data_IF_791372617373
#
_entry.id   IF_791372617373
#
_cell.length_a   1.000
_cell.length_b   1.000
_cell.length_c   1.000
_cell.angle_alpha   90.00
_cell.angle_beta   90.00
_cell.angle_gamma   90.00
#
_symmetry.space_group_name_H-M   'P 1'
#
loop_
_entity.id
_entity.type
_entity.pdbx_description
1 polymer ?
#
# COMPACT_ATOMS: atom_id res chain seq x y z
N UNK A 1 -5.01 24.99 7.85
CA UNK A 1 -5.35 24.14 6.54
C UNK A 1 -4.61 23.26 5.68
N UNK A 2 -3.71 23.82 5.35
CA UNK A 2 -2.35 22.82 4.84
C UNK A 2 -1.74 21.65 5.37
N UNK A 3 -2.21 21.47 6.91
CA UNK A 3 -1.76 20.48 7.81
C UNK A 3 -3.08 19.32 7.59
N UNK A 4 -3.87 19.95 7.30
CA UNK A 4 -5.36 18.61 7.15
C UNK A 4 -4.83 17.80 5.76
N UNK A 5 -4.87 18.75 4.63
CA UNK A 5 -4.82 17.92 3.72
C UNK A 5 -3.13 16.82 3.65
N UNK A 6 -1.83 17.32 3.87
CA UNK A 6 -0.74 16.40 4.46
C UNK A 6 -1.16 15.04 4.94
N UNK A 7 -2.08 15.43 5.97
CA UNK A 7 -2.06 14.00 7.08
C UNK A 7 -3.01 12.95 6.04
N UNK A 8 -3.68 13.93 5.40
CA UNK A 8 -4.66 13.02 4.76
C UNK A 8 -4.04 12.08 3.45
N UNK A 9 -3.38 12.96 2.77
CA UNK A 9 -2.46 12.01 1.84
C UNK A 9 -1.68 10.89 2.56
N UNK A 10 -1.37 11.70 2.81
CA UNK A 10 -0.14 10.56 3.88
C UNK A 10 -0.74 8.96 4.60
N UNK A 11 -1.69 9.29 5.15
CA UNK A 11 -2.63 8.40 5.61
C UNK A 11 -3.49 7.62 4.97
N UNK A 12 -3.46 7.80 3.15
CA UNK A 12 -4.15 7.27 2.32
C UNK A 12 -2.50 6.32 1.74
N UNK A 13 -1.59 7.17 1.58
CA UNK A 13 -0.64 6.73 0.70
C UNK A 13 -0.07 6.12 1.69
N UNK A 14 -0.16 5.66 2.70
CA UNK A 14 0.42 4.57 3.52
C UNK A 14 0.03 2.90 3.28
N UNK A 15 -1.28 2.91 2.96
CA UNK A 15 -1.66 1.68 2.42
C UNK A 15 -1.20 1.18 1.13
N UNK A 16 -0.07 1.80 0.40
CA UNK A 16 0.54 1.19 -0.60
C UNK A 16 2.01 1.05 -0.09
N UNK A 17 2.78 1.78 1.09
CA UNK A 17 3.95 2.22 1.62
C UNK A 17 4.64 0.55 1.78
N UNK A 18 4.00 -0.51 1.77
CA UNK A 18 4.46 -1.82 2.12
C UNK A 18 4.67 -2.49 0.77
N UNK A 19 3.71 -2.24 -0.50
CA UNK A 19 4.22 -2.71 -1.89
C UNK A 19 5.01 -2.32 -2.47
N UNK A 20 5.13 -0.95 -2.34
CA UNK A 20 6.06 0.03 -2.67
C UNK A 20 7.90 -0.51 -2.33
N UNK A 21 7.85 -0.95 -1.15
CA UNK A 21 8.76 -1.55 -0.05
C UNK A 21 9.52 -2.57 -0.40
N UNK A 22 8.69 -3.46 -1.38
CA UNK A 22 8.99 -4.76 -1.82
C UNK A 22 8.88 -4.32 -3.17
N UNK A 23 8.45 -3.46 -4.01
CA UNK A 23 8.79 -3.59 -5.46
C UNK A 23 7.95 -3.64 -6.35
N UNK A 24 7.13 -3.54 -5.64
CA UNK A 24 5.64 -3.50 -6.07
C UNK A 24 5.12 -2.51 -7.28
N UNK A 25 4.46 -2.97 -8.55
CA UNK A 25 4.22 -1.63 -9.58
C UNK A 25 3.04 -0.92 -8.85
N UNK A 26 2.41 0.41 -10.02
CA UNK A 26 1.76 0.63 -9.46
C UNK A 26 -0.37 -0.38 -9.24
N UNK A 27 0.13 -1.09 -10.14
CA UNK A 27 -1.22 -1.96 -10.37
C UNK A 27 -1.38 -3.24 -9.68
N UNK A 28 -0.20 -3.37 -9.49
CA UNK A 28 -0.14 -4.42 -8.36
C UNK A 28 -0.40 -4.36 -7.17
N UNK A 29 0.14 -3.05 -7.14
CA UNK A 29 -0.26 -2.13 -5.50
C UNK A 29 -1.44 -2.42 -5.04
N UNK A 30 -2.31 -1.72 -6.19
CA UNK A 30 -3.86 -1.39 -6.17
C UNK A 30 -4.20 -2.96 -5.86
N UNK A 31 -3.83 -4.03 -6.71
CA UNK A 31 -4.61 -5.78 -6.31
C UNK A 31 -4.34 -5.93 -4.72
N UNK A 32 -2.85 -5.75 -4.70
CA UNK A 32 -2.91 -6.26 -3.25
C UNK A 32 -3.28 -5.37 -1.73
N UNK A 33 -3.67 -4.28 -2.38
CA UNK A 33 -4.24 -3.00 -0.90
C UNK A 33 -5.98 -3.86 -1.52
N UNK A 34 -6.27 -4.40 -2.64
CA UNK A 34 -7.98 -4.55 -2.43
C UNK A 34 -7.74 -6.05 -1.87
N UNK A 35 -6.82 -6.91 -2.13
CA UNK A 35 -6.84 -8.20 -1.45
C UNK A 35 -6.54 -7.94 0.14
N UNK A 36 -5.83 -7.75 0.74
CA UNK A 36 -4.97 -7.60 2.15
C UNK A 36 -5.44 -6.36 2.58
N UNK A 37 -6.73 -5.93 2.43
CA UNK A 37 -7.72 -4.75 3.37
C UNK A 37 -7.56 -4.41 4.69
N UNK A 38 -7.24 -5.33 5.27
CA UNK A 38 -7.22 -5.71 6.49
C UNK A 38 -5.62 -4.93 7.47
N UNK A 39 -4.51 -6.00 7.13
CA UNK A 39 -3.23 -5.37 7.61
C UNK A 39 -2.42 -4.64 7.28
N UNK A 40 -2.29 -4.42 6.08
CA UNK A 40 -1.91 -3.22 5.52
C UNK A 40 -0.35 -3.40 5.46
N UNK A 41 0.25 -4.85 5.55
CA UNK A 41 0.96 -5.43 5.34
C UNK A 41 0.81 -6.71 4.66
N UNK A 42 1.74 -6.32 3.75
CA UNK A 42 1.30 -8.23 2.36
C UNK A 42 2.00 -9.32 2.92
N UNK A 43 1.44 -10.67 2.86
CA UNK A 43 2.35 -11.66 3.22
C UNK A 43 3.43 -11.94 2.54
N UNK A 44 4.91 -12.52 3.63
CA UNK A 44 6.09 -12.59 2.91
C UNK A 44 6.04 -13.11 1.68
N UNK A 45 5.03 -14.14 0.98
CA UNK A 45 4.97 -15.29 0.15
C UNK A 45 4.51 -14.31 -1.02
N UNK A 46 3.71 -13.39 -0.74
CA UNK A 46 2.66 -12.64 -2.21
C UNK A 46 3.66 -12.26 -2.91
N UNK A 47 5.29 -11.57 -2.14
CA UNK A 47 6.14 -11.08 -3.27
C UNK A 47 6.43 -11.73 -4.56
N UNK A 48 6.18 -13.33 -4.24
CA UNK A 48 6.58 -14.08 -5.17
C UNK A 48 5.71 -14.28 -6.29
N UNK A 49 4.41 -14.22 -5.49
CA UNK A 49 3.15 -14.45 -6.45
C UNK A 49 2.53 -13.95 -7.07
N UNK A 50 2.86 -12.77 -7.47
CA UNK A 50 2.45 -11.73 -7.81
C UNK A 50 3.56 -10.92 -9.09
#
# INVERSE_FOLDING_TARGET
>A
IVTNILFRFSNRSLRFMDGYRRGLNGSEAIWAVKKYCSHRCLPPELVHEI
#
